data_IF_221264849206
#
_entry.id   IF_221264849206
#
_cell.length_a   1.000
_cell.length_b   1.000
_cell.length_c   1.000
_cell.angle_alpha   90.00
_cell.angle_beta   90.00
_cell.angle_gamma   90.00
#
_symmetry.space_group_name_H-M   'P 1'
#
loop_
_entity.id
_entity.type
_entity.pdbx_description
1 polymer ?
#
# COMPACT_ATOMS: atom_id res chain seq x y z
N UNK A 1 2.44 -12.10 7.60
CA UNK A 1 3.52 -10.31 7.74
C UNK A 1 4.41 -10.64 8.73
N UNK A 2 4.15 -11.20 9.75
CA UNK A 2 5.24 -11.13 11.05
C UNK A 2 6.74 -12.03 10.36
N UNK A 3 6.57 -12.76 9.99
CA UNK A 3 7.35 -13.77 9.52
C UNK A 3 8.55 -12.80 8.30
N UNK A 4 7.79 -11.94 6.98
CA UNK A 4 8.37 -11.16 6.36
C UNK A 4 8.79 -9.85 6.82
N UNK A 5 8.56 -9.47 7.72
CA UNK A 5 8.68 -8.18 8.78
C UNK A 5 10.06 -8.75 9.43
N UNK A 6 10.11 -10.20 9.98
CA UNK A 6 11.23 -10.52 10.60
C UNK A 6 12.55 -11.14 9.77
N UNK A 7 12.12 -10.84 8.68
CA UNK A 7 13.39 -10.81 7.39
C UNK A 7 14.12 -9.80 7.38
N UNK A 8 13.25 -8.78 7.40
CA UNK A 8 14.07 -7.42 7.53
C UNK A 8 14.28 -6.37 8.53
N UNK A 9 13.50 -6.67 9.50
CA UNK A 9 13.69 -5.59 10.83
C UNK A 9 13.35 -6.88 11.81
N UNK A 10 14.07 -6.62 12.88
CA UNK A 10 13.84 -6.69 14.33
C UNK A 10 12.49 -6.00 14.75
N UNK A 11 12.33 -7.27 15.61
CA UNK A 11 11.00 -6.65 16.48
C UNK A 11 11.07 -5.04 16.79
N UNK A 12 12.39 -4.53 17.52
CA UNK A 12 12.56 -3.75 17.89
C UNK A 12 13.30 -2.46 16.87
N UNK A 13 13.39 -2.63 15.78
CA UNK A 13 13.96 -2.06 14.64
C UNK A 13 13.04 -0.97 14.16
N UNK A 14 13.45 0.67 14.16
CA UNK A 14 12.11 1.13 13.37
C UNK A 14 11.88 0.94 12.34
N UNK A 15 10.36 1.21 12.23
CA UNK A 15 10.10 0.95 10.85
C UNK A 15 8.86 2.09 10.73
N UNK A 16 8.68 2.67 9.18
CA UNK A 16 7.70 3.64 8.57
C UNK A 16 6.13 2.86 8.01
N UNK A 17 5.34 3.09 8.38
CA UNK A 17 3.96 3.32 7.45
C UNK A 17 3.68 4.38 6.41
N UNK A 18 3.45 3.63 5.04
CA UNK A 18 3.17 4.48 4.23
C UNK A 18 1.82 4.76 4.05
N UNK A 19 0.77 5.26 3.65
CA UNK A 19 -0.66 5.08 3.14
C UNK A 19 -0.40 6.01 2.02
N UNK A 20 -0.08 5.02 0.66
CA UNK A 20 -0.34 5.88 -0.27
C UNK A 20 -2.07 6.33 -1.16
N UNK A 21 -2.37 6.99 -1.99
CA UNK A 21 -3.30 7.24 -2.50
C UNK A 21 -4.11 8.84 -2.44
N UNK A 22 -4.91 9.38 -2.61
CA UNK A 22 -5.44 10.39 -2.97
C UNK A 22 -6.92 10.08 -2.50
N UNK A 23 -7.02 10.39 -0.78
CA UNK A 23 -8.15 10.83 -0.02
C UNK A 23 -9.48 11.03 -0.36
N UNK A 24 -9.41 12.36 -2.13
CA UNK A 24 -10.89 12.76 -2.02
C UNK A 24 -11.36 11.64 -3.30
N UNK A 25 -10.74 10.71 -3.73
CA UNK A 25 -10.93 9.70 -4.73
C UNK A 25 -11.51 8.60 -3.80
N UNK A 26 -12.54 8.12 -3.99
CA UNK A 26 -12.94 7.29 -2.74
C UNK A 26 -12.33 6.02 -2.93
N UNK A 27 -12.25 5.24 -4.02
CA UNK A 27 -11.39 3.64 -4.28
C UNK A 27 -9.68 4.04 -3.80
N UNK A 28 -9.25 4.89 -4.30
CA UNK A 28 -7.60 5.66 -4.09
C UNK A 28 -7.36 5.95 -2.65
N UNK A 29 -8.75 6.41 -2.02
CA UNK A 29 -8.38 6.78 -0.14
C UNK A 29 -7.76 5.98 0.26
N UNK A 30 -7.90 4.77 0.57
CA UNK A 30 -7.19 3.84 1.77
C UNK A 30 -6.34 4.22 2.04
N UNK A 31 -4.99 3.97 1.62
CA UNK A 31 -4.06 4.70 2.87
C UNK A 31 -4.03 5.70 3.49
N UNK A 32 -4.40 7.02 2.85
CA UNK A 32 -5.42 7.95 3.60
C UNK A 32 -5.87 7.94 5.22
N UNK A 33 -7.11 6.93 4.56
CA UNK A 33 -7.68 6.56 5.76
C UNK A 33 -7.56 5.24 6.57
N UNK A 34 -6.23 4.69 6.25
CA UNK A 34 -5.63 3.61 7.31
C UNK A 34 -4.77 3.88 8.12
N UNK A 35 -3.81 4.95 7.85
CA UNK A 35 -2.65 5.87 8.52
C UNK A 35 -3.17 6.24 9.32
N UNK A 36 -3.96 7.02 10.05
CA UNK A 36 -4.92 7.52 11.44
C UNK A 36 -4.83 6.50 11.76
N UNK A 37 -5.50 5.33 12.10
CA UNK A 37 -5.57 3.95 12.66
C UNK A 37 -4.36 3.13 13.13
N UNK A 38 -3.33 3.50 12.62
CA UNK A 38 -1.68 3.12 12.82
C UNK A 38 -1.50 3.69 14.33
N UNK A 39 -0.56 2.68 15.14
CA UNK A 39 -0.51 3.44 16.50
C UNK A 39 0.99 3.71 16.22
N UNK A 40 1.03 4.93 16.56
CA UNK A 40 2.36 5.69 16.21
C UNK A 40 3.23 5.94 17.54
N UNK A 41 4.90 4.98 17.68
CA UNK A 41 5.07 5.06 19.22
C UNK A 41 6.54 5.88 18.87
N UNK A 42 6.91 6.11 17.40
CA UNK A 42 8.09 6.78 17.33
C UNK A 42 8.60 7.92 18.08
N UNK A 43 7.40 8.76 18.32
CA UNK A 43 7.57 10.20 18.75
C UNK A 43 7.61 10.03 20.48
N UNK A 44 6.69 9.24 20.81
CA UNK A 44 6.70 8.78 22.30
C UNK A 44 7.86 8.16 22.91
N UNK A 45 8.60 7.36 22.31
CA UNK A 45 10.13 6.39 22.25
C UNK A 45 11.00 7.70 22.60
N UNK A 46 10.98 8.71 21.69
CA UNK A 46 11.57 9.97 21.71
C UNK A 46 11.74 10.75 22.39
N UNK A 47 10.44 11.37 23.00
CA UNK A 47 10.29 12.29 23.97
C UNK A 47 9.81 11.77 25.44
N UNK A 48 9.05 10.44 25.39
CA UNK A 48 9.32 9.99 26.70
C UNK A 48 9.29 8.72 26.97
N UNK A 49 10.52 7.93 27.09
CA UNK A 49 10.60 6.80 26.67
C UNK A 49 10.88 5.98 27.72
N UNK A 50 10.22 6.23 29.07
CA UNK A 50 9.50 5.44 30.82
C UNK A 50 8.14 5.29 30.53
N UNK A 51 7.77 5.84 29.22
CA UNK A 51 6.56 5.77 28.71
C UNK A 51 5.36 4.54 28.15
N UNK A 52 6.80 3.80 27.90
CA UNK A 52 6.24 2.60 26.74
C UNK A 52 7.81 1.55 27.31
N UNK A 53 7.17 0.40 26.90
CA UNK A 53 8.06 -0.38 27.30
C UNK A 53 9.43 -0.94 26.52
N UNK A 54 10.59 -1.11 27.18
CA UNK A 54 11.62 -1.03 26.56
C UNK A 54 11.74 -1.80 24.87
N UNK A 55 10.93 -2.54 25.35
CA UNK A 55 10.51 -3.97 23.80
C UNK A 55 9.93 -2.70 22.70
N UNK A 56 9.11 -2.08 22.82
CA UNK A 56 8.39 -0.99 22.23
C UNK A 56 9.13 -0.89 20.40
N UNK A 57 8.47 -1.22 19.32
CA UNK A 57 8.84 -1.05 18.23
C UNK A 57 8.80 0.28 18.22
N UNK A 58 9.63 1.19 17.50
CA UNK A 58 9.26 3.03 17.00
C UNK A 58 9.02 2.72 15.81
N UNK A 59 7.57 3.14 15.85
CA UNK A 59 6.62 3.35 14.03
C UNK A 59 6.26 4.64 14.21
N UNK A 60 6.58 5.10 12.71
CA UNK A 60 6.37 5.83 12.19
C UNK A 60 5.32 6.06 11.13
N UNK A 61 4.77 7.20 10.53
CA UNK A 61 3.70 6.60 9.79
C UNK A 61 3.27 8.10 9.01
N UNK A 62 2.78 7.96 7.86
CA UNK A 62 2.61 9.18 6.78
C UNK A 62 2.06 8.76 5.71
N UNK A 63 0.86 9.98 5.21
CA UNK A 63 0.10 9.59 3.62
C UNK A 63 0.92 11.06 3.14
N UNK A 64 1.42 10.84 2.23
CA UNK A 64 2.17 12.12 1.42
C UNK A 64 1.37 12.43 0.55
N UNK A 65 0.11 12.47 0.30
CA UNK A 65 -1.04 12.57 -1.07
C UNK A 65 -0.21 12.67 -2.34
N UNK A 66 -1.12 13.22 -3.52
CA UNK A 66 -0.58 12.50 -4.73
C UNK A 66 -0.60 13.85 -5.58
N UNK A 67 0.65 13.78 -6.18
CA UNK A 67 1.01 15.12 -7.06
C UNK A 67 0.33 16.08 -7.56
N UNK A 68 -1.07 15.86 -7.86
CA UNK A 68 -2.29 17.29 -8.27
C UNK A 68 -2.72 17.90 -6.53
N UNK A 69 -2.05 17.15 -5.54
CA UNK A 69 -2.55 17.69 -4.30
C UNK A 69 -1.19 18.74 -3.76
N UNK A 70 0.02 18.36 -3.68
CA UNK A 70 1.35 18.41 -3.17
C UNK A 70 1.88 18.82 -4.01
N UNK A 71 1.96 19.56 -5.33
CA UNK A 71 2.84 19.57 -6.39
C UNK A 71 4.31 18.74 -6.11
N UNK A 72 4.44 17.45 -5.75
CA UNK A 72 5.87 16.89 -5.35
C UNK A 72 5.47 15.78 -5.27
N UNK A 73 6.13 14.97 -6.51
CA UNK A 73 5.90 13.55 -6.69
C UNK A 73 6.17 13.01 -4.95
N UNK A 74 5.65 12.09 -5.28
CA UNK A 74 4.88 11.23 -3.90
C UNK A 74 6.86 10.17 -3.66
N UNK A 75 7.06 9.61 -4.77
CA UNK A 75 8.60 9.39 -4.52
C UNK A 75 9.75 10.61 -3.79
N UNK A 76 9.62 11.56 -4.08
CA UNK A 76 10.24 12.85 -3.80
C UNK A 76 10.00 13.17 -2.26
N UNK A 77 8.93 13.03 -2.08
CA UNK A 77 8.55 13.28 -0.42
C UNK A 77 8.99 11.97 0.42
N UNK A 78 8.66 10.75 -0.54
CA UNK A 78 9.18 9.64 0.52
C UNK A 78 10.85 9.56 0.64
N UNK A 79 11.41 9.91 -0.49
CA UNK A 79 12.78 9.68 -0.29
C UNK A 79 13.37 10.82 0.90
N UNK A 80 13.26 12.25 0.66
CA UNK A 80 13.20 13.26 1.83
C UNK A 80 12.85 12.10 2.84
N UNK A 81 11.60 12.00 3.58
CA UNK A 81 11.78 11.84 4.53
C UNK A 81 12.34 10.44 4.96
N UNK A 82 12.36 9.21 4.31
CA UNK A 82 13.11 8.18 4.97
C UNK A 82 14.76 8.61 4.72
N UNK A 83 15.53 9.44 4.08
CA UNK A 83 16.90 10.01 4.04
C UNK A 83 16.82 10.44 5.66
N UNK A 84 15.46 11.55 6.00
CA UNK A 84 15.86 11.81 7.39
C UNK A 84 15.83 10.95 9.14
N UNK A 85 14.65 10.27 8.41
CA UNK A 85 13.94 9.50 9.47
C UNK A 85 14.23 7.76 9.31
N UNK A 86 15.17 7.57 8.33
CA UNK A 86 16.28 6.20 8.19
C UNK A 86 15.48 4.97 9.32
N UNK A 87 14.42 4.40 8.57
CA UNK A 87 13.58 3.36 9.50
C UNK A 87 14.04 2.18 8.57
N UNK A 88 14.44 1.35 9.23
CA UNK A 88 14.80 0.19 8.70
C UNK A 88 14.17 -1.24 7.79
N UNK A 89 12.70 -0.24 7.83
CA UNK A 89 12.02 -1.46 7.31
C UNK A 89 11.11 -0.17 6.55
N UNK A 90 10.44 -0.11 5.14
CA UNK A 90 8.87 0.38 4.78
C UNK A 90 8.06 -0.50 4.63
N UNK A 91 6.40 -0.33 5.04
CA UNK A 91 5.79 -0.92 4.39
C UNK A 91 4.51 -0.11 4.16
N UNK A 92 4.32 -0.28 2.51
CA UNK A 92 3.60 0.62 1.82
C UNK A 92 2.18 -0.07 1.52
N UNK A 93 0.74 0.96 1.79
CA UNK A 93 -0.19 0.39 2.07
C UNK A 93 -0.81 1.41 0.64
N UNK A 94 -1.38 0.30 -0.27
CA UNK A 94 -2.23 1.27 -1.45
C UNK A 94 -2.98 0.27 -2.09
N UNK A 95 -4.06 0.98 -2.76
CA UNK A 95 -5.35 0.88 -3.41
C UNK A 95 -5.00 0.13 -4.81
N UNK A 96 -5.46 -0.87 -5.06
CA UNK A 96 -5.05 -1.58 -6.48
C UNK A 96 -6.49 -1.55 -7.73
N UNK A 97 -6.09 -1.46 -8.62
CA UNK A 97 -7.26 -1.89 -9.76
C UNK A 97 -7.13 -3.52 -9.88
N UNK A 98 -8.55 -3.93 -9.62
CA UNK A 98 -8.25 -5.37 -9.56
C UNK A 98 -8.65 -5.70 -11.61
N UNK A 99 -8.09 -6.82 -11.46
CA UNK A 99 -8.56 -7.39 -13.47
C UNK A 99 -9.86 -8.16 -12.55
N UNK A 100 -10.52 -8.39 -12.03
CA UNK A 100 -12.02 -8.76 -11.79
C UNK A 100 -12.15 -8.88 -10.64
N UNK A 101 -13.71 -8.37 -10.73
CA UNK A 101 -15.32 -8.63 -9.84
C UNK A 101 -14.69 -9.00 -8.49
N UNK A 102 -14.42 -10.57 -8.90
CA UNK A 102 -14.96 -10.91 -7.21
C UNK A 102 -13.48 -11.01 -6.45
N UNK A 103 -12.29 -10.24 -6.58
CA UNK A 103 -11.14 -9.87 -6.00
C UNK A 103 -11.42 -8.47 -5.20
N UNK A 104 -12.24 -7.69 -5.65
CA UNK A 104 -12.68 -6.27 -5.00
C UNK A 104 -13.58 -6.80 -3.41
N UNK A 105 -12.52 -6.00 -2.69
CA UNK A 105 -12.49 -5.57 -1.07
C UNK A 105 -12.10 -7.21 -0.41
N UNK A 106 -12.28 -8.14 -1.05
CA UNK A 106 -12.24 -9.77 -1.05
C UNK A 106 -10.52 -10.24 -0.69
N UNK A 107 -9.22 -9.73 -1.18
CA UNK A 107 -8.16 -10.11 -0.91
C UNK A 107 -7.09 -8.90 -0.38
N UNK A 108 -6.29 -9.72 0.16
CA UNK A 108 -5.07 -8.18 0.27
C UNK A 108 -3.71 -9.29 -0.24
N UNK A 109 -3.27 -8.62 -0.81
CA UNK A 109 -1.70 -8.75 -1.69
C UNK A 109 -0.66 -8.26 -0.26
N UNK A 110 0.57 -8.74 -0.55
CA UNK A 110 2.07 -8.54 0.29
C UNK A 110 2.98 -9.17 -0.83
N UNK A 111 3.54 -8.02 -0.79
CA UNK A 111 4.91 -8.57 -1.32
C UNK A 111 6.25 -7.63 -0.77
N UNK A 112 7.47 -8.17 -0.82
CA UNK A 112 8.53 -7.44 -0.41
C UNK A 112 9.45 -6.97 -1.58
N UNK A 113 9.09 -7.07 -3.03
CA UNK A 113 9.75 -6.85 -4.29
C UNK A 113 9.34 -4.94 -4.69
N UNK A 114 9.00 -4.56 -3.85
CA UNK A 114 8.09 -2.96 -3.60
C UNK A 114 7.12 -2.86 -5.06
N UNK A 115 6.15 -1.30 -5.20
CA UNK A 115 5.11 -1.14 -5.57
C UNK A 115 5.56 0.03 -6.66
N UNK A 116 4.63 0.13 -7.95
CA UNK A 116 4.26 1.14 -8.90
C UNK A 116 2.97 1.34 -8.44
N UNK A 117 2.85 2.81 -7.95
CA UNK A 117 1.53 3.26 -7.60
C UNK A 117 1.07 3.75 -8.68
N UNK A 118 -0.25 3.52 -8.78
CA UNK A 118 -1.47 3.30 -9.78
C UNK A 118 -1.11 2.77 -10.85
N UNK A 119 -0.33 1.04 -10.71
CA UNK A 119 -0.16 0.56 -11.70
C UNK A 119 -1.41 0.15 -12.98
N UNK A 120 -2.68 0.13 -12.08
CA UNK A 120 -3.84 -0.02 -12.61
C UNK A 120 -4.54 1.03 -14.02
N UNK A 121 -3.85 2.41 -13.72
CA UNK A 121 -3.92 3.48 -14.57
C UNK A 121 -2.78 3.80 -15.19
N UNK A 122 -2.48 3.09 -16.48
CA UNK A 122 -1.70 3.09 -17.53
C UNK A 122 -0.72 4.57 -17.44
N UNK A 123 0.01 4.58 -16.17
CA UNK A 123 0.97 6.06 -16.14
C UNK A 123 1.66 5.57 -15.61
N UNK A 124 3.36 5.60 -15.83
CA UNK A 124 4.78 5.21 -15.72
C UNK A 124 5.22 6.18 -13.77
N UNK A 125 4.47 5.79 -12.97
CA UNK A 125 4.86 5.97 -12.06
C UNK A 125 6.16 5.72 -11.26
N UNK A 126 6.59 6.60 -10.51
CA UNK A 126 8.25 6.05 -9.88
C UNK A 126 8.21 4.70 -8.99
N UNK A 127 8.91 3.48 -9.60
CA UNK A 127 8.60 2.16 -8.31
C UNK A 127 9.12 2.92 -6.90
N UNK A 128 8.44 2.20 -5.74
CA UNK A 128 8.39 2.44 -4.54
C UNK A 128 9.38 0.81 -4.16
N UNK A 129 10.77 0.80 -4.10
CA UNK A 129 11.53 -0.53 -3.76
C UNK A 129 12.51 -0.59 -2.68
N UNK A 130 13.04 -1.52 -2.76
CA UNK A 130 14.19 -1.40 -1.92
C UNK A 130 15.46 -0.62 -2.81
N UNK A 131 15.43 -0.69 -4.44
CA UNK A 131 16.05 -0.42 -5.30
C UNK A 131 16.18 1.06 -5.44
N UNK A 132 14.83 1.75 -5.01
CA UNK A 132 14.82 3.16 -5.35
C UNK A 132 15.09 4.04 -4.18
N UNK A 133 14.81 3.48 -2.94
CA UNK A 133 14.62 3.81 -1.53
C UNK A 133 15.89 3.70 -0.56
N UNK A 134 16.61 2.16 -1.01
CA UNK A 134 17.24 1.85 -0.28
C UNK A 134 17.49 0.84 1.24
N UNK A 135 16.16 0.90 1.49
CA UNK A 135 15.71 -0.03 2.47
C UNK A 135 14.64 -1.20 1.91
N UNK A 136 14.67 -2.32 2.86
CA UNK A 136 13.02 -3.04 2.53
C UNK A 136 11.97 -2.69 2.42
N UNK A 137 11.00 -2.71 1.48
CA UNK A 137 9.85 -2.36 0.91
C UNK A 137 8.71 -3.50 1.18
N UNK A 138 7.81 -3.45 2.27
CA UNK A 138 6.67 -4.58 2.07
C UNK A 138 5.54 -3.58 1.82
N UNK A 139 5.01 -3.91 0.50
CA UNK A 139 4.31 -3.43 -0.31
C UNK A 139 2.30 -4.39 0.26
N UNK A 140 1.64 -3.56 0.46
CA UNK A 140 0.56 -4.27 0.85
C UNK A 140 -0.36 -3.33 -0.23
N UNK A 141 -1.30 -4.41 -1.07
CA UNK A 141 -1.82 -3.99 -2.24
C UNK A 141 -3.51 -4.84 -1.39
N UNK A 142 -4.41 -3.66 -1.95
CA UNK A 142 -5.81 -3.95 -1.56
C UNK A 142 -6.67 -3.55 -3.12
N UNK A 143 -7.52 -4.57 -3.89
CA UNK A 143 -8.26 -4.70 -4.73
C UNK A 143 -9.70 -3.69 -4.71
N UNK A 144 -9.60 -1.89 -4.61
CA UNK A 144 -10.60 -1.24 -4.46
C UNK A 144 -11.41 -0.62 -5.52
N UNK A 145 -11.19 -1.20 -7.04
CA UNK A 145 -11.38 -0.60 -7.88
C UNK A 145 -11.40 -1.71 -9.09
N UNK A 146 -11.98 -1.65 -10.12
CA UNK A 146 -12.34 -2.74 -11.09
C UNK A 146 -12.53 -1.45 -12.38
N UNK A 147 -11.64 -1.44 -13.76
CA UNK A 147 -12.17 -0.90 -14.59
C UNK A 147 -12.89 -1.30 -15.82
N UNK A 148 -13.73 -0.61 -16.21
CA UNK A 148 -15.10 -1.01 -17.02
C UNK A 148 -14.84 -2.30 -17.66
N UNK A 149 -13.57 -1.64 -19.06
CA UNK A 149 -13.29 -2.57 -19.45
C UNK A 149 -13.19 -4.20 -18.93
N UNK A 150 -12.82 -4.45 -17.95
CA UNK A 150 -12.58 -5.77 -17.15
C UNK A 150 -14.02 -6.67 -16.78
N UNK A 151 -14.97 -5.16 -16.28
CA UNK A 151 -16.68 -5.63 -15.90
C UNK A 151 -17.05 -5.89 -17.23
N UNK A 152 -17.34 -5.35 -18.28
CA UNK A 152 -17.49 -5.79 -19.61
C UNK A 152 -17.02 -6.90 -20.41
N UNK A 153 -15.82 -7.82 -19.74
CA UNK A 153 -14.98 -8.56 -20.53
C UNK A 153 -15.76 -9.74 -19.59
N UNK A 154 -16.02 -9.83 -18.21
CA UNK A 154 -16.23 -10.65 -17.50
C UNK A 154 -18.05 -11.15 -17.98
N UNK A 155 -18.59 -9.84 -17.37
CA UNK A 155 -19.98 -10.30 -18.01
C UNK A 155 -20.26 -10.59 -19.43
N UNK A 156 -19.17 -10.47 -20.47
CA UNK A 156 -19.10 -11.02 -21.80
C UNK A 156 -19.42 -12.87 -21.50
N UNK A 157 -17.76 -12.92 -20.66
CA UNK A 157 -17.84 -14.41 -19.97
C UNK A 157 -18.58 -15.34 -19.44
N UNK A 158 -19.02 -14.59 -18.36
CA UNK A 158 -20.30 -15.31 -17.94
C UNK A 158 -21.98 -15.53 -18.69
N UNK A 159 -22.04 -14.47 -19.81
CA UNK A 159 -23.13 -14.57 -20.44
C UNK A 159 -22.96 -16.00 -21.56
N UNK A 160 -21.34 -15.97 -22.09
CA UNK A 160 -21.53 -17.60 -22.91
C UNK A 160 -21.53 -18.59 -21.97
N UNK A 161 -20.71 -18.93 -21.16
CA UNK A 161 -21.01 -19.86 -19.82
C UNK A 161 -22.51 -20.64 -19.84
N UNK A 162 -23.15 -19.44 -19.65
CA UNK A 162 -24.75 -19.12 -19.10
C UNK A 162 -25.54 -20.11 -20.47
N UNK A 163 -25.16 -19.65 -21.95
CA UNK A 163 -25.65 -19.92 -22.69
C UNK A 163 -25.06 -21.42 -23.32
N UNK A 164 -23.76 -21.96 -23.05
CA UNK A 164 -23.27 -23.34 -23.35
C UNK A 164 -24.02 -24.19 -22.00
N UNK A 165 -24.09 -23.59 -21.09
CA UNK A 165 -24.85 -25.15 -20.11
C UNK A 165 -26.48 -24.56 -20.59
N UNK A 166 -26.75 -23.89 -20.74
CA UNK A 166 -28.60 -24.10 -21.79
C UNK A 166 -28.33 -24.70 -22.92
N UNK A 167 -27.66 -24.87 -23.78
CA UNK A 167 -27.19 -25.74 -24.69
C UNK A 167 -27.31 -26.99 -24.75
N UNK A 168 -26.47 -27.70 -23.53
CA UNK A 168 -26.44 -28.87 -22.75
C UNK A 168 -27.74 -29.33 -21.87
N UNK A 169 -28.29 -28.62 -20.98
CA UNK A 169 -29.51 -29.06 -20.47
C UNK A 169 -30.46 -29.12 -21.80
#
# INVERSE_FOLDING_TARGET
LRDTIGEHAKNTDGIMIVGLGNLYVTPDALGPKVVPEIEVTRHILEYMPKAMPEDTRPVSAISPGVLGITGIETMEILKGVVDNVKPKLLIVIDALASRSIDRISSSIQIADTGIVPGAGVENKRKEISKKTLGIPVIAIGIPTVVDLATVTNECIDIFIENLQEKAMS
#
